data_IF_341616817516
#
_entry.id   IF_341616817516
#
_cell.length_a   1.000
_cell.length_b   1.000
_cell.length_c   1.000
_cell.angle_alpha   90.00
_cell.angle_beta   90.00
_cell.angle_gamma   90.00
#
_symmetry.space_group_name_H-M   'P 1'
#
loop_
_entity.id
_entity.type
_entity.pdbx_description
1 polymer ?
#
# COMPACT_ATOMS: atom_id res chain seq x y z
N UNK A 1 -58.74 51.38 -47.71
CA UNK A 1 -58.58 51.43 -46.36
C UNK A 1 -58.08 49.94 -46.48
N UNK A 2 -56.75 49.96 -45.27
CA UNK A 2 -55.78 48.88 -45.26
C UNK A 2 -56.83 47.86 -44.63
N UNK A 3 -57.66 46.76 -44.24
CA UNK A 3 -57.39 45.98 -43.17
C UNK A 3 -56.51 45.93 -42.51
N UNK A 4 -56.68 45.49 -41.40
CA UNK A 4 -55.37 45.63 -40.19
C UNK A 4 -55.58 44.36 -39.54
N UNK A 5 -54.67 43.58 -40.41
CA UNK A 5 -54.53 41.76 -40.84
C UNK A 5 -54.33 41.55 -39.12
N UNK A 6 -53.51 42.52 -38.09
CA UNK A 6 -53.69 41.89 -36.68
C UNK A 6 -55.03 42.23 -35.35
N UNK A 7 -56.02 42.77 -36.34
CA UNK A 7 -57.13 42.86 -35.88
C UNK A 7 -58.12 41.62 -36.20
N UNK A 8 -57.55 41.18 -37.16
CA UNK A 8 -58.88 39.94 -37.27
C UNK A 8 -58.48 38.35 -36.58
N UNK A 9 -59.52 37.72 -37.01
CA UNK A 9 -59.64 36.15 -35.92
C UNK A 9 -58.61 35.70 -36.06
N UNK A 10 -58.28 35.94 -37.75
CA UNK A 10 -56.92 35.10 -38.28
C UNK A 10 -55.34 35.30 -38.05
N UNK A 11 -55.26 36.60 -37.46
CA UNK A 11 -53.96 37.14 -36.56
C UNK A 11 -54.04 36.60 -35.23
N UNK A 12 -55.34 36.41 -34.31
CA UNK A 12 -55.31 35.92 -33.28
C UNK A 12 -54.38 34.38 -33.41
N UNK A 13 -55.56 33.01 -34.07
CA UNK A 13 -55.42 32.01 -34.44
C UNK A 13 -53.81 32.19 -34.81
N UNK A 14 -53.43 32.83 -35.14
CA UNK A 14 -51.13 32.53 -35.58
C UNK A 14 -50.91 32.87 -34.92
N UNK A 15 -51.31 34.23 -33.63
CA UNK A 15 -50.53 34.20 -32.53
C UNK A 15 -50.49 33.11 -31.56
N UNK A 16 -52.03 32.93 -31.44
CA UNK A 16 -52.13 31.64 -30.24
C UNK A 16 -51.43 30.60 -31.23
N UNK A 17 -50.66 30.14 -32.30
CA UNK A 17 -50.09 29.03 -32.78
C UNK A 17 -48.71 29.19 -32.11
N UNK A 18 -48.55 30.63 -32.84
CA UNK A 18 -46.67 30.75 -32.52
C UNK A 18 -46.87 30.92 -31.15
N UNK A 19 -47.60 31.37 -30.14
CA UNK A 19 -47.26 31.14 -28.47
C UNK A 19 -46.96 29.62 -28.31
N UNK A 20 -47.89 28.97 -28.53
CA UNK A 20 -48.03 27.34 -28.12
C UNK A 20 -46.15 26.68 -28.54
N UNK A 21 -46.23 27.45 -30.11
CA UNK A 21 -44.79 26.85 -30.87
C UNK A 21 -43.94 27.04 -29.64
N UNK A 22 -43.86 28.53 -29.51
CA UNK A 22 -42.70 29.29 -28.38
C UNK A 22 -42.66 28.53 -26.92
N UNK A 23 -43.63 28.64 -26.24
CA UNK A 23 -43.95 27.68 -25.08
C UNK A 23 -43.23 26.24 -25.03
N UNK A 24 -43.73 25.47 -26.15
CA UNK A 24 -43.30 24.03 -26.11
C UNK A 24 -41.60 24.32 -26.40
N UNK A 25 -41.18 24.93 -27.31
CA UNK A 25 -39.69 24.74 -27.50
C UNK A 25 -39.11 25.20 -26.17
N UNK A 26 -39.72 26.68 -25.80
CA UNK A 26 -38.70 26.90 -24.57
C UNK A 26 -39.12 25.90 -23.14
N UNK A 27 -40.16 25.57 -22.89
CA UNK A 27 -40.08 24.25 -21.99
C UNK A 27 -39.71 22.78 -22.15
N UNK A 28 -38.75 22.38 -23.48
CA UNK A 28 -37.97 21.52 -23.88
C UNK A 28 -36.39 22.28 -23.47
N UNK A 29 -36.49 23.53 -24.07
CA UNK A 29 -35.09 23.82 -24.08
C UNK A 29 -34.54 24.36 -22.35
N UNK A 30 -35.34 24.24 -21.47
CA UNK A 30 -35.32 24.70 -20.20
C UNK A 30 -35.27 23.38 -19.65
N UNK A 31 -36.36 22.55 -19.51
CA UNK A 31 -36.18 20.83 -19.19
C UNK A 31 -34.38 20.27 -19.30
N UNK A 32 -34.25 20.77 -20.75
CA UNK A 32 -32.94 19.58 -20.91
C UNK A 32 -31.74 20.34 -20.46
N UNK A 33 -31.78 21.75 -20.70
CA UNK A 33 -30.74 22.81 -19.54
C UNK A 33 -30.36 22.33 -18.21
N UNK A 34 -31.90 22.31 -17.35
CA UNK A 34 -32.07 22.01 -16.28
C UNK A 34 -31.58 20.32 -16.16
N UNK A 35 -31.83 19.43 -16.69
CA UNK A 35 -31.54 17.74 -16.38
C UNK A 35 -29.96 17.62 -17.07
N UNK A 36 -29.38 18.70 -17.67
CA UNK A 36 -27.79 18.38 -17.97
C UNK A 36 -27.08 18.96 -16.94
N UNK A 37 -27.64 19.71 -15.97
CA UNK A 37 -27.17 20.94 -15.50
C UNK A 37 -26.98 19.79 -13.94
N UNK A 38 -28.39 19.28 -13.67
CA UNK A 38 -28.38 18.10 -12.07
C UNK A 38 -27.89 17.01 -12.85
N UNK A 39 -27.75 16.30 -14.13
CA UNK A 39 -26.80 15.28 -14.09
C UNK A 39 -25.26 15.01 -13.98
N UNK A 40 -24.82 16.61 -14.66
CA UNK A 40 -23.21 16.52 -14.59
C UNK A 40 -23.13 17.18 -12.53
N UNK A 41 -23.80 17.74 -12.15
CA UNK A 41 -23.38 18.06 -10.69
C UNK A 41 -23.63 16.98 -10.25
N UNK A 42 -24.78 16.07 -10.39
CA UNK A 42 -24.65 14.50 -9.67
C UNK A 42 -23.68 13.98 -10.19
N UNK A 43 -23.15 13.51 -11.07
CA UNK A 43 -22.05 13.05 -11.67
C UNK A 43 -21.06 13.32 -11.16
N UNK A 44 -20.40 14.74 -11.04
CA UNK A 44 -19.50 14.67 -9.96
C UNK A 44 -19.39 15.05 -8.72
N UNK A 45 -20.38 14.78 -8.36
CA UNK A 45 -20.64 14.73 -6.51
C UNK A 45 -20.34 13.16 -6.55
N UNK A 46 -21.08 12.21 -7.11
CA UNK A 46 -20.41 10.82 -6.74
C UNK A 46 -19.52 10.44 -7.22
N UNK A 47 -19.04 10.74 -8.61
CA UNK A 47 -17.56 10.72 -8.93
C UNK A 47 -16.51 10.89 -7.84
N UNK A 48 -16.57 12.31 -7.36
CA UNK A 48 -15.44 12.67 -6.19
C UNK A 48 -15.87 11.53 -5.07
N UNK A 49 -17.23 11.50 -4.60
CA UNK A 49 -17.53 10.88 -3.13
C UNK A 49 -16.49 9.44 -3.56
N UNK A 50 -17.24 8.78 -4.81
CA UNK A 50 -16.53 7.23 -4.72
C UNK A 50 -15.53 6.98 -5.10
N UNK A 51 -14.47 8.25 -6.19
CA UNK A 51 -13.03 7.82 -5.51
C UNK A 51 -12.42 8.14 -4.78
N UNK A 52 -12.86 9.12 -4.12
CA UNK A 52 -12.44 9.73 -2.51
C UNK A 52 -12.20 7.73 -2.07
N UNK A 53 -13.64 7.60 -1.64
CA UNK A 53 -13.90 6.45 -0.99
C UNK A 53 -12.85 5.43 -1.32
N UNK A 54 -12.38 4.84 -2.55
CA UNK A 54 -12.01 4.13 -3.24
C UNK A 54 -10.48 4.20 -2.54
N UNK A 55 -10.31 5.32 -2.53
CA UNK A 55 -8.87 6.12 -2.59
C UNK A 55 -8.69 5.93 -0.92
N UNK A 56 -9.35 6.42 -0.11
CA UNK A 56 -9.58 6.07 1.13
C UNK A 56 -9.25 4.58 1.77
N UNK A 57 -10.10 3.81 1.04
CA UNK A 57 -10.10 2.32 1.51
C UNK A 57 -9.05 1.30 1.53
N UNK A 58 -8.14 2.17 0.00
CA UNK A 58 -6.95 1.87 -0.66
C UNK A 58 -5.69 2.08 0.40
N UNK A 59 -5.79 3.30 1.05
CA UNK A 59 -4.93 3.77 2.05
C UNK A 59 -4.96 2.78 3.23
N UNK A 60 -6.26 2.41 3.43
CA UNK A 60 -6.70 2.13 4.83
C UNK A 60 -5.97 -0.06 5.14
N UNK A 61 -6.32 -0.18 3.52
CA UNK A 61 -5.86 -1.57 3.75
C UNK A 61 -4.20 -1.37 3.34
N UNK A 62 -3.26 -0.52 2.75
CA UNK A 62 -1.73 -0.48 2.89
C UNK A 62 -1.21 0.32 4.39
N UNK A 63 -2.15 0.87 4.75
CA UNK A 63 -1.57 1.06 6.52
C UNK A 63 -1.92 -0.24 7.33
N UNK A 64 -3.04 -1.08 7.19
CA UNK A 64 -3.16 -2.16 7.89
C UNK A 64 -2.02 -3.30 7.39
N UNK A 65 -1.85 -4.06 6.49
CA UNK A 65 -0.68 -4.24 5.16
C UNK A 65 0.79 -4.22 6.00
N UNK A 66 1.07 -2.60 6.49
CA UNK A 66 2.42 -2.25 6.68
C UNK A 66 2.26 -2.38 8.34
N UNK A 67 0.87 -2.28 9.06
CA UNK A 67 0.79 -2.49 10.85
C UNK A 67 0.95 -3.94 11.03
N UNK A 68 0.59 -4.89 10.02
CA UNK A 68 0.92 -6.26 10.17
C UNK A 68 2.00 -6.71 10.17
N UNK A 69 3.13 -6.27 8.99
CA UNK A 69 4.43 -6.06 8.53
C UNK A 69 4.67 -6.18 9.83
N UNK A 70 5.01 -4.56 10.34
CA UNK A 70 5.77 -4.26 11.37
C UNK A 70 5.38 -5.00 12.97
N UNK A 71 4.00 -5.20 13.14
CA UNK A 71 4.07 -6.47 14.15
C UNK A 71 4.70 -7.74 13.99
N UNK A 72 4.65 -8.32 13.13
CA UNK A 72 5.21 -9.52 13.00
C UNK A 72 6.75 -9.17 12.47
N UNK A 73 7.34 -8.20 12.01
CA UNK A 73 8.95 -7.95 12.49
C UNK A 73 9.12 -7.46 13.91
N UNK A 74 8.70 -6.91 14.30
CA UNK A 74 8.99 -6.50 15.63
C UNK A 74 8.57 -8.24 16.55
N UNK A 75 8.11 -9.19 16.70
CA UNK A 75 7.33 -9.97 17.11
C UNK A 75 8.60 -11.36 16.63
N UNK A 76 9.14 -10.92 15.23
CA UNK A 76 10.80 -11.85 15.05
C UNK A 76 11.70 -11.22 15.67
N UNK A 77 12.21 -9.70 16.11
CA UNK A 77 12.53 -9.44 16.52
C UNK A 77 12.80 -9.68 18.37
N UNK A 78 11.83 -9.78 18.85
CA UNK A 78 11.39 -10.61 20.16
C UNK A 78 12.02 -11.91 20.58
N UNK A 79 11.42 -12.62 19.34
CA UNK A 79 11.55 -14.06 19.51
C UNK A 79 13.17 -14.49 19.33
N UNK A 80 13.60 -13.82 18.44
CA UNK A 80 15.01 -13.64 17.92
C UNK A 80 16.41 -13.45 19.25
N UNK A 81 15.61 -12.07 19.99
CA UNK A 81 16.30 -11.93 21.15
C UNK A 81 16.22 -12.49 21.86
N UNK A 82 15.11 -13.55 22.81
CA UNK A 82 14.87 -14.31 23.47
C UNK A 82 16.16 -15.39 23.09
N UNK A 83 15.84 -16.13 22.23
CA UNK A 83 16.59 -17.12 21.62
C UNK A 83 18.41 -16.91 21.85
N UNK A 84 18.49 -15.53 21.72
CA UNK A 84 20.14 -15.11 21.57
C UNK A 84 20.44 -15.34 22.96
N UNK A 85 19.71 -14.52 24.04
CA UNK A 85 19.37 -14.90 24.97
C UNK A 85 19.98 -16.21 26.25
N UNK A 86 19.23 -16.84 25.61
CA UNK A 86 19.46 -18.23 25.87
C UNK A 86 20.75 -18.70 25.73
N UNK A 87 21.23 -18.74 24.36
CA UNK A 87 22.02 -19.06 23.61
C UNK A 87 23.44 -18.60 24.24
N UNK A 88 23.61 -17.59 24.85
CA UNK A 88 25.19 -16.71 25.50
C UNK A 88 25.18 -17.43 26.32
N UNK A 89 24.40 -18.23 27.33
CA UNK A 89 25.00 -19.28 28.11
C UNK A 89 25.43 -20.14 27.51
N UNK A 90 25.07 -20.62 26.43
CA UNK A 90 25.53 -22.05 25.88
C UNK A 90 27.09 -22.23 25.51
N UNK A 91 27.77 -23.54 25.68
CA UNK A 91 28.94 -24.22 25.66
C UNK A 91 29.37 -24.13 24.43
N UNK A 92 30.68 -23.91 24.64
CA UNK A 92 31.77 -23.75 22.99
C UNK A 92 31.35 -24.61 22.07
N UNK A 93 31.07 -25.94 22.33
CA UNK A 93 30.47 -26.62 21.32
C UNK A 93 29.06 -26.55 20.89
N UNK A 94 28.02 -26.09 21.61
CA UNK A 94 26.61 -25.49 21.24
C UNK A 94 27.11 -24.40 20.24
N UNK A 95 28.20 -23.16 20.65
CA UNK A 95 28.32 -22.44 20.23
C UNK A 95 29.05 -22.54 18.49
N UNK A 96 29.70 -23.80 18.32
CA UNK A 96 30.29 -24.57 17.30
C UNK A 96 29.18 -24.50 16.29
N UNK A 97 28.39 -25.69 16.76
CA UNK A 97 27.40 -26.06 16.22
C UNK A 97 26.30 -25.10 15.76
N UNK A 98 25.95 -24.16 16.57
CA UNK A 98 25.51 -23.14 15.87
C UNK A 98 25.81 -22.30 14.55
N UNK A 99 27.07 -22.21 14.89
CA UNK A 99 28.03 -20.98 13.60
C UNK A 99 28.15 -22.02 12.42
N UNK A 100 28.17 -23.81 12.51
CA UNK A 100 28.30 -24.50 11.28
C UNK A 100 26.82 -24.53 10.57
N UNK A 101 25.78 -24.46 11.17
CA UNK A 101 24.71 -24.57 10.84
C UNK A 101 23.76 -23.39 10.49
N UNK A 102 24.58 -22.12 10.72
CA UNK A 102 24.15 -20.58 10.54
C UNK A 102 24.73 -20.46 8.77
N UNK A 103 26.54 -21.28 8.89
CA UNK A 103 27.01 -20.38 7.94
C UNK A 103 26.49 -21.84 6.64
N UNK A 104 25.64 -22.71 6.71
CA UNK A 104 25.31 -23.40 5.76
C UNK A 104 24.05 -23.11 5.22
N UNK A 105 22.94 -22.42 6.21
CA UNK A 105 21.56 -22.08 5.78
C UNK A 105 21.98 -20.13 5.12
N UNK A 106 23.29 -19.67 5.43
CA UNK A 106 23.17 -18.39 4.97
C UNK A 106 23.84 -18.80 3.37
N UNK A 107 24.92 -19.72 3.57
CA UNK A 107 25.40 -19.69 1.97
C UNK A 107 24.45 -20.01 0.80
N UNK A 108 23.44 -21.12 0.91
CA UNK A 108 22.52 -21.72 0.41
C UNK A 108 21.85 -20.65 0.31
N UNK A 109 21.02 -19.46 1.30
CA UNK A 109 20.66 -18.69 1.11
C UNK A 109 20.87 -17.67 -0.09
N UNK A 110 22.44 -17.16 0.18
CA UNK A 110 22.81 -16.50 -0.62
C UNK A 110 22.49 -16.92 -2.20
N UNK A 111 23.19 -18.28 -2.41
CA UNK A 111 22.98 -19.00 -3.46
C UNK A 111 22.03 -19.10 -4.41
N UNK A 112 20.72 -18.77 -4.04
CA UNK A 112 19.48 -18.76 -4.01
C UNK A 112 18.96 -17.42 -4.08
N UNK A 113 19.58 -16.40 -4.21
CA UNK A 113 19.10 -15.11 -4.14
C UNK A 113 18.20 -14.31 -2.87
N UNK A 114 18.18 -15.55 -2.01
CA UNK A 114 17.36 -15.11 -0.59
C UNK A 114 17.99 -14.19 -0.13
N UNK A 115 19.30 -14.14 0.03
CA UNK A 115 19.93 -13.22 0.58
C UNK A 115 21.13 -12.61 -0.41
N UNK A 116 20.98 -11.05 -0.18
CA UNK A 116 22.80 -10.15 -0.98
C UNK A 116 23.69 -10.22 0.09
N UNK A 117 23.55 -10.44 1.37
CA UNK A 117 24.99 -10.83 1.97
C UNK A 117 24.23 -11.30 3.37
N UNK A 118 25.56 -11.53 4.33
CA UNK A 118 24.84 -12.28 5.29
C UNK A 118 24.37 -11.39 6.38
N UNK A 119 23.34 -11.90 7.86
CA UNK A 119 22.36 -11.20 8.27
C UNK A 119 23.91 -10.48 9.18
N UNK A 120 24.59 -10.64 9.90
CA UNK A 120 25.80 -9.95 10.76
C UNK A 120 26.60 -9.27 10.00
N UNK A 121 26.84 -8.89 9.39
CA UNK A 121 27.32 -8.08 7.75
C UNK A 121 26.57 -6.77 7.44
N UNK A 122 25.01 -7.19 7.24
CA UNK A 122 24.20 -6.70 6.66
C UNK A 122 23.94 -5.05 8.14
N UNK A 123 24.06 -3.80 7.68
CA UNK A 123 23.82 -2.64 8.87
C UNK A 123 22.01 -2.59 9.34
N UNK A 124 21.52 -3.07 8.16
CA UNK A 124 19.75 -3.26 8.25
C UNK A 124 19.62 -4.25 9.19
N UNK A 125 20.29 -5.21 9.37
CA UNK A 125 19.81 -6.16 10.46
C UNK A 125 21.09 -6.02 11.98
N UNK A 126 22.34 -5.67 11.71
CA UNK A 126 22.96 -5.35 12.78
C UNK A 126 22.84 -4.33 13.84
N UNK A 127 22.56 -3.16 13.21
CA UNK A 127 21.74 -2.09 14.38
C UNK A 127 20.24 -2.24 14.69
N UNK A 128 19.14 -3.38 14.41
CA UNK A 128 18.17 -2.98 15.69
C UNK A 128 18.80 -4.79 16.29
N UNK A 129 19.63 -5.81 15.69
CA UNK A 129 19.64 -6.76 16.61
C UNK A 129 21.41 -6.86 16.81
N UNK A 130 21.67 -5.74 17.83
CA UNK A 130 22.78 -5.70 17.98
C UNK A 130 23.46 -6.68 18.49
N UNK A 131 22.91 -7.47 19.33
CA UNK A 131 22.93 -8.57 20.56
C UNK A 131 23.12 -10.35 19.63
N UNK A 132 21.84 -10.35 18.32
CA UNK A 132 22.33 -11.24 17.80
C UNK A 132 23.20 -11.19 17.03
N UNK A 133 23.69 -9.74 16.22
CA UNK A 133 24.39 -9.94 15.55
C UNK A 133 25.93 -10.09 15.54
N UNK A 134 26.32 -9.56 17.19
CA UNK A 134 27.58 -9.80 18.25
C UNK A 134 27.14 -11.07 18.47
N UNK A 135 26.19 -12.24 18.83
CA UNK A 135 26.41 -13.30 19.49
C UNK A 135 27.00 -14.35 17.52
N UNK A 136 26.52 -13.93 16.77
CA UNK A 136 26.50 -14.80 15.33
C UNK A 136 28.32 -14.33 15.48
N UNK A 137 28.82 -13.04 15.92
CA UNK A 137 30.08 -13.11 15.57
C UNK A 137 30.92 -13.69 16.40
N UNK A 138 30.68 -13.77 17.54
CA UNK A 138 31.03 -14.64 18.64
C UNK A 138 31.30 -16.49 18.79
N UNK A 139 30.24 -16.17 17.95
CA UNK A 139 30.50 -18.60 17.76
C UNK A 139 30.93 -18.53 16.08
N UNK A 140 30.94 -17.84 15.49
CA UNK A 140 31.57 -17.64 14.41
C UNK A 140 33.66 -17.67 14.49
N UNK A 141 33.91 -16.63 15.63
CA UNK A 141 35.29 -17.16 16.17
C UNK A 141 35.66 -17.70 16.98
N UNK A 142 34.49 -18.39 17.62
CA UNK A 142 34.80 -19.61 18.31
C UNK A 142 35.21 -20.84 17.85
N UNK A 143 34.59 -21.24 16.68
CA UNK A 143 34.81 -21.88 15.53
C UNK A 143 35.71 -21.69 14.95
N UNK A 144 36.54 -20.86 14.83
CA UNK A 144 37.61 -20.30 14.05
C UNK A 144 39.11 -21.01 15.08
N UNK A 145 38.84 -20.69 16.26
CA UNK A 145 39.63 -20.96 17.24
C UNK A 145 39.79 -22.34 17.73
N UNK A 146 38.49 -22.93 17.60
CA UNK A 146 38.53 -24.52 17.67
C UNK A 146 39.08 -25.08 17.05
N UNK A 147 38.88 -24.73 15.12
CA UNK A 147 39.84 -25.52 13.89
C UNK A 147 40.87 -25.10 14.60
N UNK A 148 41.79 -23.87 14.64
CA UNK A 148 42.80 -23.55 14.95
C UNK A 148 43.95 -24.58 15.84
N UNK A 149 43.15 -24.75 17.08
CA UNK A 149 43.92 -25.52 18.23
C UNK A 149 43.85 -27.04 17.77
N UNK A 150 43.23 -27.32 16.47
CA UNK A 150 42.79 -28.67 16.31
C UNK A 150 43.95 -29.12 15.23
N UNK A 151 44.34 -28.06 15.08
CA UNK A 151 45.66 -27.80 13.65
C UNK A 151 46.97 -27.57 13.93
N UNK A 152 47.18 -26.99 15.70
CA UNK A 152 48.56 -26.87 16.27
C UNK A 152 48.63 -27.69 17.59
N UNK A 153 49.25 -29.28 17.42
CA UNK A 153 49.31 -30.02 18.00
C UNK A 153 50.81 -29.12 19.33
#
# INVERSE_FOLDING_TARGET
MSENFWATQDAAIAMGHAGKAVGRRQGQEEGYQDGLADGFARGRKYGQDEGVAAMQAQLDALNQQRNALQELSNGLVMALGAAVDVLKGASTDDKVRFAQSYVHRVDQALQKGMLRVAPHLDPNFAKPMAQSSAFIREALETTLRAHDNEISP
#
